data_IF_038942792658
#
_entry.id   IF_038942792658
#
_cell.length_a   1.000
_cell.length_b   1.000
_cell.length_c   1.000
_cell.angle_alpha   90.00
_cell.angle_beta   90.00
_cell.angle_gamma   90.00
#
_symmetry.space_group_name_H-M   'P 1'
#
loop_
_entity.id
_entity.type
_entity.pdbx_description
1 polymer ?
#
# COMPACT_ATOMS: atom_id res chain seq x y z
N UNK A 1 -60.56 -3.49 -64.73
CA UNK A 1 -59.64 -2.40 -64.66
C UNK A 1 -59.49 -2.21 -63.23
N UNK A 2 -61.01 -1.99 -62.50
CA UNK A 2 -60.65 -1.62 -60.96
C UNK A 2 -59.99 -2.84 -60.20
N UNK A 3 -59.94 -4.42 -60.30
CA UNK A 3 -59.25 -4.86 -59.07
C UNK A 3 -57.36 -4.24 -59.42
N UNK A 4 -57.02 -4.42 -60.71
CA UNK A 4 -55.99 -4.06 -60.66
C UNK A 4 -55.25 -2.79 -60.12
N UNK A 5 -56.59 -1.84 -60.16
CA UNK A 5 -55.66 -1.02 -59.64
C UNK A 5 -56.00 -0.45 -57.89
N UNK A 6 -56.62 -2.11 -57.02
CA UNK A 6 -56.77 -1.93 -55.73
C UNK A 6 -55.13 -2.92 -55.43
N UNK A 7 -55.08 -3.49 -56.11
CA UNK A 7 -53.83 -4.56 -55.97
C UNK A 7 -52.24 -3.83 -56.08
N UNK A 8 -52.16 -2.69 -57.12
CA UNK A 8 -51.33 -2.08 -57.00
C UNK A 8 -51.30 -0.80 -55.88
N UNK A 9 -52.36 -0.71 -55.39
CA UNK A 9 -52.35 0.66 -54.17
C UNK A 9 -52.04 -0.16 -53.06
N UNK A 10 -52.43 -1.53 -53.28
CA UNK A 10 -52.08 -2.40 -51.60
C UNK A 10 -50.71 -2.70 -51.51
N UNK A 11 -50.18 -3.16 -52.39
CA UNK A 11 -48.29 -3.14 -52.84
C UNK A 11 -47.34 -1.96 -52.77
N UNK A 12 -47.71 -0.93 -53.32
CA UNK A 12 -47.22 0.01 -52.04
C UNK A 12 -47.40 0.65 -50.98
N UNK A 13 -48.78 0.38 -50.45
CA UNK A 13 -48.91 1.02 -49.24
C UNK A 13 -47.84 -0.16 -48.06
N UNK A 14 -47.99 -1.45 -48.61
CA UNK A 14 -47.47 -2.48 -47.93
C UNK A 14 -45.81 -2.57 -47.94
N UNK A 15 -45.16 -1.82 -49.44
CA UNK A 15 -44.02 -1.58 -49.44
C UNK A 15 -43.35 -0.49 -48.60
N UNK A 16 -44.76 0.45 -48.15
CA UNK A 16 -44.20 1.88 -47.37
C UNK A 16 -44.32 1.23 -46.18
N UNK A 17 -45.29 0.56 -45.31
CA UNK A 17 -45.19 0.45 -44.11
C UNK A 17 -43.92 -0.94 -44.06
N UNK A 18 -43.39 -1.67 -44.69
CA UNK A 18 -42.05 -2.64 -44.71
C UNK A 18 -41.12 -1.69 -44.25
N UNK A 19 -40.74 -0.48 -45.14
CA UNK A 19 -39.42 0.24 -44.97
C UNK A 19 -39.79 1.01 -43.97
N UNK A 20 -40.66 1.80 -43.85
CA UNK A 20 -41.18 2.48 -42.02
C UNK A 20 -40.55 1.38 -41.54
N UNK A 21 -40.99 0.59 -41.07
CA UNK A 21 -40.34 -0.76 -39.77
C UNK A 21 -39.22 -0.91 -39.97
N UNK A 22 -38.40 -1.09 -41.22
CA UNK A 22 -37.26 -1.58 -41.12
C UNK A 22 -36.55 -0.30 -41.11
N UNK A 23 -36.71 1.18 -41.50
CA UNK A 23 -35.92 1.93 -40.56
C UNK A 23 -36.17 2.12 -39.16
N UNK A 24 -37.44 2.22 -38.27
CA UNK A 24 -37.17 2.22 -37.14
C UNK A 24 -36.78 1.30 -36.26
N UNK A 25 -36.57 -0.18 -36.60
CA UNK A 25 -35.79 -1.22 -36.45
C UNK A 25 -34.34 -0.90 -36.90
N UNK A 26 -33.93 -0.59 -37.70
CA UNK A 26 -32.62 0.13 -37.71
C UNK A 26 -32.11 1.04 -36.99
N UNK A 27 -33.05 2.27 -36.26
CA UNK A 27 -32.83 3.33 -35.66
C UNK A 27 -32.65 2.62 -34.12
N UNK A 28 -33.81 1.82 -33.61
CA UNK A 28 -32.99 1.01 -32.15
C UNK A 28 -32.24 0.05 -32.24
N UNK A 29 -31.32 -0.90 -33.32
CA UNK A 29 -30.36 -1.16 -33.04
C UNK A 29 -29.08 -0.67 -33.23
N UNK A 30 -29.37 0.56 -33.57
CA UNK A 30 -28.06 1.50 -33.86
C UNK A 30 -27.97 1.77 -31.84
N UNK A 31 -29.32 2.98 -31.96
CA UNK A 31 -29.41 3.00 -30.16
C UNK A 31 -29.07 2.10 -29.15
N UNK A 32 -29.47 0.67 -29.25
CA UNK A 32 -28.97 -0.25 -28.18
C UNK A 32 -27.17 -0.12 -28.38
N UNK A 33 -27.07 -0.58 -29.31
CA UNK A 33 -25.63 -0.85 -30.37
C UNK A 33 -24.86 0.35 -29.50
N UNK A 34 -25.14 1.17 -29.70
CA UNK A 34 -24.45 2.72 -28.58
C UNK A 34 -23.95 2.39 -27.67
N UNK A 35 -25.33 2.45 -26.75
CA UNK A 35 -25.80 2.06 -25.31
C UNK A 35 -24.55 0.99 -24.85
N UNK A 36 -24.63 -0.07 -25.25
CA UNK A 36 -24.03 -1.33 -25.20
C UNK A 36 -22.26 -0.72 -25.40
N UNK A 37 -21.74 -0.21 -26.33
CA UNK A 37 -21.10 0.31 -26.54
C UNK A 37 -20.02 1.03 -25.55
N UNK A 38 -21.08 2.26 -25.22
CA UNK A 38 -20.52 3.24 -23.87
C UNK A 38 -20.72 2.44 -22.72
N UNK A 39 -21.59 1.62 -22.37
CA UNK A 39 -21.35 0.62 -21.02
C UNK A 39 -20.23 -0.02 -21.28
N UNK A 40 -20.02 -0.96 -22.15
CA UNK A 40 -18.34 -1.89 -22.03
C UNK A 40 -17.32 -0.32 -22.28
N UNK A 41 -17.15 0.95 -22.51
CA UNK A 41 -16.01 1.74 -22.33
C UNK A 41 -16.11 1.80 -21.10
N UNK A 42 -17.73 2.15 -20.32
CA UNK A 42 -17.26 2.77 -18.88
C UNK A 42 -16.83 1.31 -18.20
N UNK A 43 -16.68 0.06 -18.51
CA UNK A 43 -16.25 -0.88 -17.69
C UNK A 43 -14.97 -1.09 -17.87
N UNK A 44 -14.33 -0.55 -19.34
CA UNK A 44 -12.68 -0.90 -19.40
C UNK A 44 -12.39 0.29 -18.45
N UNK A 45 -13.18 1.78 -18.71
CA UNK A 45 -12.42 2.54 -17.48
C UNK A 45 -12.75 2.67 -16.18
N UNK A 46 -13.24 2.17 -15.78
CA UNK A 46 -13.76 1.57 -13.91
C UNK A 46 -12.59 0.73 -13.64
N UNK A 47 -12.02 -0.85 -14.65
CA UNK A 47 -10.75 -1.46 -14.48
C UNK A 47 -9.95 -0.82 -14.75
N UNK A 48 -9.64 0.56 -15.19
CA UNK A 48 -8.25 1.15 -15.58
C UNK A 48 -8.11 1.85 -13.93
N UNK A 49 -9.15 2.53 -13.62
CA UNK A 49 -9.52 2.96 -12.10
C UNK A 49 -8.76 2.14 -10.92
N UNK A 50 -9.36 0.90 -10.79
CA UNK A 50 -9.02 -0.11 -9.81
C UNK A 50 -7.71 -0.29 -10.15
N UNK A 51 -7.27 -1.04 -11.51
CA UNK A 51 -5.62 -0.89 -11.47
C UNK A 51 -4.92 0.14 -11.22
N UNK A 52 -5.25 1.52 -11.56
CA UNK A 52 -4.16 3.05 -10.53
C UNK A 52 -4.34 2.47 -9.38
N UNK A 53 -5.64 2.41 -8.80
CA UNK A 53 -5.37 2.28 -7.01
C UNK A 53 -4.62 1.16 -6.85
N UNK A 54 -4.59 -0.27 -7.04
CA UNK A 54 -3.78 -0.92 -7.00
C UNK A 54 -2.30 -0.74 -7.09
N UNK A 55 -1.88 -0.03 -8.24
CA UNK A 55 -1.01 0.57 -8.32
C UNK A 55 0.00 1.26 -7.46
N UNK A 56 -1.20 2.53 -7.15
CA UNK A 56 -0.79 3.52 -6.40
C UNK A 56 -0.51 2.73 -4.61
N UNK A 57 -1.17 1.68 -3.90
CA UNK A 57 -1.44 0.95 -3.24
C UNK A 57 -0.06 0.01 -2.71
N UNK A 58 0.47 -0.92 -3.63
CA UNK A 58 0.97 -1.47 -3.75
C UNK A 58 2.60 -0.91 -3.78
N UNK A 59 2.83 0.22 -4.85
CA UNK A 59 4.32 1.65 -4.61
C UNK A 59 4.34 2.18 -3.00
N UNK A 60 3.52 2.07 -2.57
CA UNK A 60 2.86 2.74 -1.02
C UNK A 60 3.46 1.81 -0.04
N UNK A 61 2.99 0.49 -0.40
CA UNK A 61 3.30 -0.76 0.50
C UNK A 61 4.80 -1.15 0.19
N UNK A 62 5.72 -1.32 -1.04
CA UNK A 62 6.83 -1.41 -1.23
C UNK A 62 7.38 -0.46 -0.50
N UNK A 63 7.61 0.88 -0.58
CA UNK A 63 7.94 2.09 -0.14
C UNK A 63 8.17 2.16 1.55
N UNK A 64 7.19 1.22 2.37
CA UNK A 64 6.74 1.03 4.08
C UNK A 64 7.58 -0.10 4.31
N UNK A 65 7.48 -1.05 3.33
CA UNK A 65 8.30 -2.38 3.50
C UNK A 65 10.09 -2.05 3.32
N UNK A 66 10.67 -1.03 2.06
CA UNK A 66 11.72 -0.58 2.24
C UNK A 66 12.21 -0.04 3.94
N UNK A 67 11.23 1.37 4.13
CA UNK A 67 11.40 2.11 5.01
C UNK A 67 11.54 0.96 6.33
N UNK A 68 10.79 0.14 6.84
CA UNK A 68 10.65 -0.57 7.64
C UNK A 68 12.28 -1.09 7.86
N UNK A 69 12.92 -2.11 6.55
CA UNK A 69 13.71 -2.43 6.75
C UNK A 69 15.32 -1.40 6.85
N UNK A 70 15.46 -0.31 6.11
CA UNK A 70 16.09 0.24 6.25
C UNK A 70 16.22 0.91 7.47
N UNK A 71 15.10 0.57 8.18
CA UNK A 71 15.29 1.43 10.03
C UNK A 71 15.64 0.16 10.38
N UNK A 72 14.97 -0.62 10.93
CA UNK A 72 14.48 -1.85 11.77
C UNK A 72 14.88 -3.17 11.64
N UNK A 73 15.71 -3.72 10.02
CA UNK A 73 16.39 -4.88 9.67
C UNK A 73 15.06 -5.50 9.37
N UNK A 74 13.43 -5.07 9.50
CA UNK A 74 12.30 -6.25 9.45
C UNK A 74 11.89 -6.02 7.90
N UNK A 75 12.02 -6.81 6.76
CA UNK A 75 11.73 -6.97 5.69
C UNK A 75 10.13 -7.92 5.74
N UNK A 76 9.09 -7.52 5.20
CA UNK A 76 8.11 -8.02 4.54
C UNK A 76 7.01 -7.38 3.40
N UNK A 77 6.91 -8.94 2.80
CA UNK A 77 5.93 -8.45 1.35
C UNK A 77 6.34 -7.45 0.64
N UNK A 78 7.67 -7.44 0.75
CA UNK A 78 8.39 -6.41 -0.50
C UNK A 78 8.46 -7.29 -2.03
N UNK A 79 9.11 -8.40 -2.24
CA UNK A 79 8.59 -8.73 -3.35
C UNK A 79 7.07 -9.13 -4.28
N UNK A 80 7.06 -9.71 -3.12
CA UNK A 80 5.39 -10.10 -3.47
C UNK A 80 4.49 -8.69 -3.94
N UNK A 81 4.34 -7.66 -3.17
CA UNK A 81 4.00 -6.29 -3.37
C UNK A 81 4.52 -5.81 -5.23
N UNK A 82 5.73 -5.99 -4.97
CA UNK A 82 6.99 -5.56 -6.73
C UNK A 82 6.03 -6.34 -7.72
N UNK A 83 5.89 -7.19 -7.27
CA UNK A 83 5.62 -8.85 -8.46
C UNK A 83 3.99 -8.60 -8.72
N UNK A 84 2.85 -8.00 -8.05
CA UNK A 84 2.08 -6.99 -8.26
C UNK A 84 1.75 -6.23 -8.69
N UNK A 85 2.56 -5.13 -8.43
CA UNK A 85 2.63 -3.75 -9.33
C UNK A 85 3.05 -3.71 -10.33
N UNK A 86 4.09 -4.56 -10.61
CA UNK A 86 4.49 -5.15 -12.09
C UNK A 86 3.36 -5.73 -12.82
N UNK A 87 2.63 -6.48 -12.39
CA UNK A 87 1.54 -7.06 -13.09
C UNK A 87 0.86 -6.14 -13.64
N UNK A 88 0.09 -4.87 -12.23
CA UNK A 88 -0.69 -3.87 -12.51
C UNK A 88 -0.62 -2.91 -13.68
N UNK A 89 0.97 -2.49 -13.66
CA UNK A 89 1.37 -2.19 -14.64
C UNK A 89 1.54 -2.09 -15.92
N UNK A 90 1.79 -3.71 -16.47
CA UNK A 90 1.43 -4.10 -17.44
C UNK A 90 0.20 -4.42 -17.84
N UNK A 91 -0.83 -4.83 -17.27
CA UNK A 91 -2.21 -4.95 -17.34
C UNK A 91 -2.86 -3.26 -17.81
N UNK A 92 -2.20 -2.17 -16.74
CA UNK A 92 -3.01 -0.90 -17.08
C UNK A 92 -2.64 -0.65 -18.56
N UNK A 93 -1.29 -0.88 -18.67
CA UNK A 93 -0.56 -0.29 -20.10
C UNK A 93 -1.49 -1.24 -21.53
N UNK A 94 -1.57 -2.46 -21.39
CA UNK A 94 -2.30 -3.39 -22.38
C UNK A 94 -3.21 -2.51 -22.49
N UNK A 95 -4.48 -2.33 -21.31
CA UNK A 95 -5.78 -2.09 -22.00
C UNK A 95 -6.24 -0.66 -21.94
N UNK A 96 -5.41 0.06 -21.76
CA UNK A 96 -5.38 1.95 -21.83
C UNK A 96 -5.65 2.15 -22.94
N UNK A 97 -6.22 3.38 -23.72
CA UNK A 97 -6.47 4.09 -24.92
C UNK A 97 -4.44 4.44 -25.06
N UNK A 98 -4.53 5.13 -25.77
CA UNK A 98 -3.10 5.82 -26.22
C UNK A 98 -2.71 6.91 -25.13
N UNK A 99 -3.47 7.46 -24.44
CA UNK A 99 -3.19 8.61 -23.77
C UNK A 99 -2.93 7.49 -22.47
N UNK A 100 -3.58 6.72 -21.94
CA UNK A 100 -3.27 6.00 -20.78
C UNK A 100 -1.93 5.38 -20.29
N UNK A 101 -2.13 4.42 -21.82
CA UNK A 101 -0.67 4.14 -22.29
C UNK A 101 0.50 4.46 -21.69
N UNK A 102 0.57 6.31 -22.64
CA UNK A 102 1.41 7.03 -22.44
C UNK A 102 1.84 7.38 -20.67
N UNK A 103 0.77 7.61 -20.21
CA UNK A 103 0.58 7.95 -18.62
C UNK A 103 1.27 6.64 -17.83
N UNK A 104 0.33 5.03 -18.01
CA UNK A 104 1.47 4.19 -17.18
C UNK A 104 2.34 3.61 -17.52
N UNK A 105 3.23 4.01 -18.55
CA UNK A 105 4.46 3.96 -19.38
C UNK A 105 5.82 4.99 -18.42
N UNK A 106 4.95 6.36 -18.12
CA UNK A 106 5.52 6.77 -16.97
C UNK A 106 5.45 6.69 -15.85
N UNK A 107 4.57 6.22 -15.58
CA UNK A 107 4.59 5.36 -13.97
C UNK A 107 5.45 4.23 -13.69
N UNK A 108 5.76 3.56 -14.58
CA UNK A 108 7.12 2.64 -14.86
C UNK A 108 8.02 3.32 -15.31
N UNK A 109 8.42 4.04 -15.63
CA UNK A 109 9.81 4.48 -15.78
C UNK A 109 9.97 4.83 -14.41
N UNK A 110 9.02 5.72 -13.73
CA UNK A 110 9.51 5.72 -12.40
C UNK A 110 9.36 5.15 -11.18
N UNK A 111 8.62 3.94 -11.64
CA UNK A 111 8.94 2.95 -10.47
C UNK A 111 10.25 1.98 -11.13
N UNK A 112 10.64 1.60 -12.09
CA UNK A 112 12.08 1.13 -12.45
C UNK A 112 13.19 2.19 -11.50
N UNK A 113 13.00 3.64 -11.62
CA UNK A 113 14.37 4.25 -10.68
C UNK A 113 14.04 3.97 -9.34
N UNK A 114 12.72 3.96 -8.43
CA UNK A 114 12.48 3.84 -7.38
C UNK A 114 12.82 2.39 -6.68
N UNK A 115 12.52 1.67 -7.45
CA UNK A 115 12.84 -0.10 -6.97
C UNK A 115 14.28 0.03 -7.10
N UNK A 116 15.16 0.36 -8.12
CA UNK A 116 16.44 0.52 -8.05
C UNK A 116 17.17 1.13 -6.74
N UNK A 117 16.52 2.55 -6.89
CA UNK A 117 16.94 2.81 -5.52
C UNK A 117 16.59 2.34 -4.18
N UNK A 118 15.75 1.48 -4.39
CA UNK A 118 15.09 0.51 -2.76
C UNK A 118 16.11 -0.47 -2.24
N UNK A 119 16.32 -1.22 -3.56
CA UNK A 119 16.97 -2.34 -3.86
C UNK A 119 18.54 -2.31 -3.10
N UNK A 120 18.81 -0.87 -3.67
CA UNK A 120 20.39 -0.54 -2.97
C UNK A 120 20.37 -0.26 -1.79
N UNK A 121 19.24 0.71 -0.97
CA UNK A 121 19.27 0.67 -0.08
C UNK A 121 18.48 -0.22 0.88
N UNK A 122 17.89 -1.42 1.17
CA UNK A 122 17.47 -2.74 1.51
C UNK A 122 19.62 -3.14 1.50
N UNK A 123 19.95 -2.99 0.15
CA UNK A 123 21.31 -3.98 0.20
C UNK A 123 22.53 -3.12 1.23
N UNK A 124 22.41 -1.83 1.33
CA UNK A 124 22.95 -0.98 2.30
C UNK A 124 22.56 -1.25 3.42
N UNK A 125 21.79 -1.29 3.96
CA UNK A 125 20.86 -1.62 5.21
C UNK A 125 21.63 -3.50 5.95
N UNK A 126 21.83 -3.97 4.63
CA UNK A 126 22.05 -5.48 4.67
C UNK A 126 23.90 -5.51 5.55
N UNK A 127 24.74 -4.49 4.91
CA UNK A 127 25.95 -4.28 5.00
C UNK A 127 26.28 -3.87 6.36
N UNK A 128 25.02 -3.34 7.20
CA UNK A 128 24.93 -2.33 8.32
C UNK A 128 25.21 -0.65 8.25
N UNK A 129 25.12 -0.83 7.16
CA UNK A 129 25.01 0.80 6.65
C UNK A 129 24.15 1.43 6.37
N UNK A 130 23.22 1.30 7.51
CA UNK A 130 21.99 1.91 8.10
C UNK A 130 21.62 3.46 7.63
N UNK A 131 22.37 4.88 8.08
CA UNK A 131 22.69 5.89 7.72
C UNK A 131 22.72 5.92 5.95
N UNK A 132 23.59 5.01 5.33
CA UNK A 132 23.70 5.87 3.56
C UNK A 132 22.27 5.29 3.49
N UNK A 133 22.15 4.00 3.56
CA UNK A 133 20.68 4.04 3.33
C UNK A 133 19.53 4.71 3.57
N UNK A 134 19.24 5.03 4.53
CA UNK A 134 17.86 6.13 5.05
C UNK A 134 18.74 7.48 3.93
N UNK A 135 19.56 8.06 3.81
CA UNK A 135 20.13 8.83 3.09
C UNK A 135 19.84 9.06 1.50
N UNK A 136 19.89 7.61 0.99
CA UNK A 136 19.61 7.21 -0.24
C UNK A 136 18.24 7.48 -0.64
N UNK A 137 17.36 6.96 0.34
CA UNK A 137 16.07 6.78 0.44
C UNK A 137 15.49 8.21 0.67
N UNK A 138 16.25 9.49 1.38
CA UNK A 138 15.50 10.63 1.69
C UNK A 138 16.15 11.76 0.65
N UNK A 139 16.98 10.98 -0.50
CA UNK A 139 17.89 11.70 -1.62
C UNK A 139 17.06 12.22 -2.33
N UNK A 140 17.59 13.83 -2.60
CA UNK A 140 16.72 14.10 -4.06
C UNK A 140 16.43 13.26 -5.31
N UNK A 141 17.09 12.41 -5.39
CA UNK A 141 16.51 11.27 -7.20
C UNK A 141 15.38 10.65 -6.75
N UNK A 142 15.94 9.97 -5.12
CA UNK A 142 14.42 8.72 -4.56
C UNK A 142 13.14 10.06 -5.02
N UNK A 143 12.94 11.33 -4.82
CA UNK A 143 12.03 12.24 -4.04
C UNK A 143 11.41 12.76 -5.55
N UNK A 144 12.25 12.97 -6.09
CA UNK A 144 12.21 13.48 -7.75
C UNK A 144 10.85 12.08 -8.23
N UNK A 145 11.72 10.98 -7.94
CA UNK A 145 11.06 9.65 -8.79
C UNK A 145 10.11 9.62 -8.25
N UNK A 146 9.56 9.46 -6.61
CA UNK A 146 8.19 10.19 -6.13
C UNK A 146 7.02 10.90 -6.55
N UNK A 147 7.45 12.13 -6.77
CA UNK A 147 6.99 12.91 -7.28
C UNK A 147 6.39 12.85 -8.96
N UNK A 148 7.78 12.33 -9.66
CA UNK A 148 7.45 11.97 -10.79
C UNK A 148 5.90 11.10 -11.34
N UNK A 149 6.14 9.97 -10.19
CA UNK A 149 5.26 8.27 -10.26
C UNK A 149 3.79 9.36 -10.16
N UNK A 150 3.96 10.33 -8.68
CA UNK A 150 2.75 10.64 -8.71
C UNK A 150 1.64 11.57 -9.46
N UNK A 151 2.73 12.38 -9.44
CA UNK A 151 2.18 13.43 -10.93
C UNK A 151 1.39 12.80 -12.58
N UNK A 152 2.25 11.55 -12.87
CA UNK A 152 1.58 10.58 -13.64
C UNK A 152 0.49 9.98 -13.24
N UNK A 153 0.29 9.60 -11.81
CA UNK A 153 -0.88 8.46 -11.56
C UNK A 153 -2.18 9.59 -11.46
N UNK A 154 -1.90 11.00 -10.64
CA UNK A 154 -3.04 12.08 -10.44
C UNK A 154 -3.36 12.73 -12.25
N UNK A 155 -2.70 12.40 -13.40
CA UNK A 155 -2.75 12.52 -14.85
C UNK A 155 -3.30 12.10 -14.86
N UNK A 156 -3.72 10.48 -14.69
CA UNK A 156 -4.64 9.25 -15.14
C UNK A 156 -6.04 9.95 -14.30
N UNK A 157 -5.87 9.97 -12.87
CA UNK A 157 -7.41 10.32 -12.27
C UNK A 157 -8.21 11.38 -12.79
N UNK A 158 -6.91 12.35 -12.74
CA UNK A 158 -7.91 14.06 -13.31
C UNK A 158 -8.12 13.71 -15.05
N UNK A 159 -7.83 12.85 -15.38
CA UNK A 159 -8.47 12.31 -17.09
C UNK A 159 -10.18 11.51 -16.84
N UNK A 160 -9.93 11.55 -15.80
CA UNK A 160 -11.12 10.73 -15.37
C UNK A 160 -12.22 11.14 -14.92
N UNK A 161 -12.28 12.22 -14.51
CA UNK A 161 -12.84 13.19 -13.53
C UNK A 161 -12.78 12.28 -11.64
N UNK A 162 -11.77 11.68 -11.89
CA UNK A 162 -11.80 10.83 -9.77
C UNK A 162 -10.81 12.33 -9.24
N UNK A 163 -11.77 12.86 -8.63
CA UNK A 163 -10.80 14.33 -7.57
C UNK A 163 -10.35 13.07 -6.43
N UNK A 164 -8.95 12.94 -6.12
CA UNK A 164 -8.40 12.20 -5.63
C UNK A 164 -7.98 13.09 -4.29
N UNK A 165 -8.72 14.18 -4.03
CA UNK A 165 -9.12 15.03 -3.02
C UNK A 165 -7.55 15.16 -2.18
N UNK A 166 -6.98 15.99 -2.22
CA UNK A 166 -5.52 15.79 -1.64
C UNK A 166 -4.40 15.06 -1.75
N UNK A 167 -3.94 14.77 -2.99
CA UNK A 167 -3.10 13.58 -2.83
C UNK A 167 -2.28 13.38 -1.35
N UNK A 168 -2.68 12.81 -0.38
CA UNK A 168 -1.66 12.70 0.64
C UNK A 168 -0.50 12.81 0.73
N UNK A 169 0.04 13.93 1.36
CA UNK A 169 0.90 14.42 0.82
C UNK A 169 2.00 13.46 1.35
N UNK A 170 3.50 13.67 1.01
CA UNK A 170 4.59 12.89 1.32
C UNK A 170 4.30 12.78 3.06
N UNK A 171 4.39 13.95 3.35
CA UNK A 171 3.99 14.72 4.89
C UNK A 171 2.85 13.90 5.47
N UNK A 172 1.83 13.33 4.80
CA UNK A 172 0.81 12.75 4.90
C UNK A 172 0.90 11.45 5.12
N UNK A 173 1.60 10.65 4.75
CA UNK A 173 1.81 9.70 4.32
C UNK A 173 3.23 9.04 5.15
N UNK A 174 4.13 9.63 5.82
CA UNK A 174 5.08 9.69 6.42
C UNK A 174 4.08 10.10 7.78
N UNK A 175 3.25 10.72 8.05
CA UNK A 175 2.99 10.85 9.63
C UNK A 175 2.05 9.72 9.83
N UNK A 176 1.02 8.82 8.75
CA UNK A 176 0.44 7.65 8.61
C UNK A 176 1.33 6.52 8.76
N UNK A 177 2.46 6.61 8.40
CA UNK A 177 3.76 5.25 8.43
C UNK A 177 4.36 5.21 9.71
N UNK A 178 4.64 6.67 9.99
CA UNK A 178 4.62 6.89 11.49
C UNK A 178 3.82 6.85 12.94
N UNK A 179 2.54 6.52 12.70
CA UNK A 179 1.52 6.35 13.42
C UNK A 179 1.28 4.70 13.33
N UNK A 180 1.21 4.70 12.48
CA UNK A 180 1.22 2.50 11.60
C UNK A 180 2.35 2.16 12.84
N UNK A 181 3.68 2.40 12.49
CA UNK A 181 4.77 1.75 12.89
C UNK A 181 4.66 2.24 15.07
N UNK A 182 4.24 3.24 15.47
CA UNK A 182 3.49 3.20 16.86
C UNK A 182 3.16 2.01 16.97
N UNK A 183 1.76 1.74 16.66
CA UNK A 183 0.95 0.78 16.52
C UNK A 183 1.56 -0.30 17.12
N UNK A 184 1.91 -0.73 15.64
CA UNK A 184 3.08 -2.01 15.61
C UNK A 184 4.39 -2.16 16.80
N UNK A 185 4.89 -0.94 16.90
CA UNK A 185 5.69 -1.00 18.42
C UNK A 185 5.46 -1.57 19.73
N UNK A 186 4.21 -0.56 20.04
CA UNK A 186 2.86 -1.00 20.70
C UNK A 186 2.50 -2.73 20.82
N UNK A 187 2.10 -2.83 19.71
CA UNK A 187 1.71 -4.18 19.61
C UNK A 187 2.60 -5.28 20.21
N UNK A 188 3.95 -4.79 19.68
CA UNK A 188 4.97 -6.22 20.05
C UNK A 188 5.18 -6.13 21.57
N UNK A 189 5.50 -4.48 21.96
CA UNK A 189 5.75 -4.55 23.10
C UNK A 189 4.98 -5.51 24.41
N UNK A 190 3.58 -5.19 24.11
CA UNK A 190 2.01 -5.91 24.53
C UNK A 190 2.35 -7.35 24.50
N UNK A 191 2.63 -8.10 23.40
CA UNK A 191 3.53 -9.62 22.95
C UNK A 191 4.27 -10.19 23.65
N UNK A 192 5.15 -8.78 23.95
CA UNK A 192 6.92 -9.35 24.92
C UNK A 192 5.98 -9.31 26.42
N UNK A 193 5.57 -8.32 27.04
CA UNK A 193 4.83 -8.18 27.99
C UNK A 193 4.54 -9.16 28.53
N UNK A 194 3.50 -10.25 27.92
CA UNK A 194 2.46 -11.39 27.91
C UNK A 194 3.65 -12.55 27.75
N UNK A 195 4.59 -12.59 26.74
CA UNK A 195 5.44 -13.99 26.87
C UNK A 195 6.45 -13.06 28.17
N UNK A 196 6.57 -12.77 29.07
CA UNK A 196 7.35 -12.47 29.90
C UNK A 196 6.30 -13.30 31.06
N UNK A 197 4.86 -12.65 31.30
CA UNK A 197 4.38 -12.62 32.24
C UNK A 197 4.32 -14.39 32.30
N UNK A 198 3.69 -14.92 31.14
CA UNK A 198 3.84 -16.56 30.94
C UNK A 198 4.69 -17.65 31.25
N UNK A 199 6.31 -16.89 30.58
CA UNK A 199 7.41 -17.66 31.84
C UNK A 199 7.69 -17.12 33.02
N UNK A 200 7.35 -16.13 33.68
CA UNK A 200 7.16 -16.17 34.97
C UNK A 200 6.43 -17.29 35.75
N UNK A 201 5.30 -16.89 35.59
CA UNK A 201 3.46 -17.76 36.25
C UNK A 201 4.17 -19.40 35.62
N UNK A 202 4.80 -19.78 34.53
CA UNK A 202 4.87 -21.65 34.11
C UNK A 202 6.29 -21.80 34.95
N UNK A 203 7.23 -20.68 34.72
CA UNK A 203 8.76 -21.45 35.73
C UNK A 203 8.89 -21.64 37.21
N UNK A 204 8.29 -22.36 38.10
CA UNK A 204 8.72 -22.18 39.48
C UNK A 204 9.27 -23.64 39.62
N UNK A 205 9.53 -24.69 38.64
CA UNK A 205 9.99 -25.97 38.11
C UNK A 205 10.12 -26.64 37.20
N UNK A 206 11.34 -25.70 36.41
CA UNK A 206 11.99 -25.73 35.38
C UNK A 206 13.63 -26.12 35.26
N UNK A 207 14.14 -27.32 35.16
CA UNK A 207 15.08 -27.80 35.72
C UNK A 207 15.95 -26.97 34.35
N UNK A 208 17.62 -26.30 34.74
CA UNK A 208 18.53 -25.44 34.31
C UNK A 208 19.19 -25.80 32.72
N UNK A 209 18.61 -26.61 32.25
CA UNK A 209 18.81 -26.77 30.92
C UNK A 209 18.08 -26.56 29.91
N UNK A 210 16.66 -26.15 29.38
CA UNK A 210 16.17 -25.36 28.68
C UNK A 210 16.87 -23.97 28.30
N UNK A 211 17.05 -23.86 26.96
CA UNK A 211 17.49 -22.89 26.35
C UNK A 211 16.50 -21.83 26.37
N UNK A 212 16.90 -20.42 26.90
CA UNK A 212 16.33 -19.66 27.58
C UNK A 212 15.83 -18.59 26.81
N UNK A 213 14.46 -18.25 26.79
CA UNK A 213 13.88 -17.45 25.93
C UNK A 213 14.28 -15.88 26.35
N UNK A 214 15.27 -15.53 26.98
CA UNK A 214 16.23 -14.78 27.12
C UNK A 214 16.49 -13.69 26.19
N UNK A 215 17.25 -14.61 25.35
CA UNK A 215 18.01 -14.25 24.00
C UNK A 215 17.09 -13.81 22.96
N UNK A 216 15.88 -14.33 22.56
CA UNK A 216 15.65 -13.45 21.72
C UNK A 216 14.38 -12.60 21.96
N UNK A 217 14.45 -12.18 23.51
CA UNK A 217 13.83 -11.33 24.52
C UNK A 217 14.78 -9.97 24.66
N UNK A 218 15.64 -10.27 24.76
CA UNK A 218 17.35 -8.87 24.34
C UNK A 218 17.11 -8.43 22.92
N UNK A 219 17.03 -9.24 22.07
CA UNK A 219 16.83 -8.96 20.39
C UNK A 219 15.56 -8.07 19.93
N UNK A 220 14.57 -8.45 20.68
CA UNK A 220 12.91 -7.56 20.73
C UNK A 220 13.10 -6.27 21.48
N UNK A 221 13.83 -6.29 22.51
CA UNK A 221 14.15 -4.94 23.39
C UNK A 221 15.11 -3.86 22.68
N UNK A 222 15.99 -4.22 21.93
CA UNK A 222 17.15 -3.23 20.95
C UNK A 222 16.13 -2.78 19.51
N UNK A 223 15.27 -4.08 19.53
CA UNK A 223 14.36 -3.26 18.48
C UNK A 223 13.30 -2.00 18.74
N UNK A 224 12.37 -2.62 19.95
CA UNK A 224 11.48 -1.73 20.25
C UNK A 224 12.51 -0.01 20.79
N UNK A 225 13.55 -0.21 21.26
CA UNK A 225 14.14 0.98 21.60
C UNK A 225 14.55 1.58 20.32
N UNK A 226 15.56 1.10 19.59
CA UNK A 226 15.69 1.70 17.90
C UNK A 226 14.51 2.38 17.69
N UNK A 227 13.22 1.48 17.16
CA UNK A 227 12.20 2.06 16.67
C UNK A 227 11.31 2.87 17.43
N UNK A 228 11.66 3.33 18.82
CA UNK A 228 11.02 4.43 19.65
C UNK A 228 12.07 5.77 19.43
N UNK A 229 13.09 5.26 18.94
CA UNK A 229 14.13 6.84 18.85
C UNK A 229 13.75 7.20 17.86
N UNK A 230 13.98 6.49 16.26
CA UNK A 230 13.28 6.98 15.26
C UNK A 230 11.64 7.62 15.33
N UNK A 231 11.08 7.09 16.48
CA UNK A 231 9.35 7.79 16.24
C UNK A 231 9.63 9.09 17.42
N UNK A 232 10.09 9.15 17.91
CA UNK A 232 10.94 10.41 18.38
C UNK A 232 11.18 11.73 17.91
N UNK A 233 12.49 11.06 17.05
CA UNK A 233 13.34 11.72 16.20
C UNK A 233 12.68 12.40 15.01
N UNK A 234 11.73 12.11 14.66
CA UNK A 234 11.06 11.82 13.42
C UNK A 234 9.31 12.66 13.34
N UNK A 235 8.77 12.96 15.07
CA UNK A 235 7.67 13.28 15.32
C UNK A 235 7.37 14.89 15.56
N UNK A 236 6.51 15.52 15.16
CA UNK A 236 6.22 16.94 15.37
C UNK A 236 5.85 16.79 17.06
N UNK A 237 6.06 17.66 17.79
CA UNK A 237 5.62 17.89 19.09
C UNK A 237 4.56 17.17 19.49
N UNK A 238 3.38 17.32 18.98
CA UNK A 238 2.43 16.44 19.61
C UNK A 238 2.44 15.44 19.61
N UNK A 239 3.09 14.47 18.76
CA UNK A 239 3.58 13.09 18.41
C UNK A 239 4.95 12.60 19.71
N UNK A 240 5.71 13.60 20.08
CA UNK A 240 6.66 13.60 21.03
C UNK A 240 6.30 13.48 22.13
N UNK A 241 4.89 13.95 22.65
CA UNK A 241 4.54 13.64 23.76
C UNK A 241 3.87 12.58 24.28
N UNK A 242 3.02 11.47 22.99
CA UNK A 242 3.22 10.22 22.30
C UNK A 242 4.20 9.10 22.64
N UNK A 243 5.50 9.50 22.09
CA UNK A 243 6.37 8.50 22.41
C UNK A 243 7.58 8.93 23.93
N UNK A 244 7.18 10.07 24.10
CA UNK A 244 7.93 10.19 25.65
C UNK A 244 6.92 9.68 26.48
N UNK A 245 5.57 9.32 26.20
CA UNK A 245 4.78 8.82 27.28
C UNK A 245 5.13 7.04 27.13
N UNK A 246 5.87 6.43 25.94
CA UNK A 246 6.18 5.09 25.83
C UNK A 246 7.18 5.21 26.09
N UNK A 247 8.28 5.90 26.41
CA UNK A 247 9.86 6.27 27.00
C UNK A 247 9.10 5.70 28.35
N UNK A 248 8.92 6.47 28.94
CA UNK A 248 8.16 6.43 30.62
C UNK A 248 7.74 5.12 30.86
N UNK A 249 6.80 4.60 30.07
CA UNK A 249 6.42 3.13 29.90
C UNK A 249 7.29 2.41 29.99
N UNK A 250 8.12 2.54 29.03
CA UNK A 250 9.16 1.66 29.29
C UNK A 250 10.58 1.25 30.23
N UNK A 251 10.72 2.49 30.59
CA UNK A 251 11.38 2.92 31.93
C UNK A 251 10.57 2.14 33.33
N UNK A 252 9.58 2.25 33.27
CA UNK A 252 8.74 1.33 34.07
C UNK A 252 8.64 0.05 34.06
N UNK A 253 9.17 -0.56 33.15
CA UNK A 253 9.28 -1.93 32.55
C UNK A 253 10.90 -2.28 32.63
N UNK A 254 11.50 -1.64 32.90
CA UNK A 254 13.14 -1.75 32.68
C UNK A 254 12.83 -1.72 34.65
N UNK A 255 12.16 -0.64 35.33
CA UNK A 255 12.38 -0.81 36.64
C UNK A 255 11.50 -2.33 37.06
N UNK A 256 10.73 -2.86 36.47
CA UNK A 256 10.18 -3.60 36.97
C UNK A 256 10.80 -4.85 36.59
N UNK A 257 11.65 -5.29 35.78
CA UNK A 257 12.47 -6.23 35.46
C UNK A 257 13.86 -6.46 36.22
N UNK A 258 14.52 -5.41 36.80
CA UNK A 258 15.44 -5.15 37.58
C UNK A 258 15.10 -5.96 39.02
N UNK A 259 13.78 -5.31 39.61
CA UNK A 259 13.42 -5.61 40.44
C UNK A 259 12.62 -7.16 40.28
N UNK A 260 12.23 -7.57 39.20
CA UNK A 260 12.04 -9.31 38.92
C UNK A 260 13.73 -9.92 39.32
N UNK A 261 14.10 -9.61 38.40
CA UNK A 261 15.84 -9.96 38.22
C UNK A 261 16.41 -10.17 40.01
N UNK A 262 16.20 -8.79 40.82
CA UNK A 262 16.70 -8.83 42.28
C UNK A 262 15.85 -9.99 42.73
N UNK A 263 14.56 -10.52 42.66
CA UNK A 263 13.62 -10.67 43.91
C UNK A 263 13.75 -12.30 43.18
N UNK A 264 14.49 -12.67 41.98
CA UNK A 264 14.84 -14.23 41.58
C UNK A 264 16.38 -14.60 42.12
N UNK A 265 17.03 -13.83 41.96
CA UNK A 265 18.02 -13.47 42.79
C UNK A 265 18.45 -13.52 44.15
N UNK A 266 17.30 -13.29 44.91
CA UNK A 266 17.42 -13.13 46.47
C UNK A 266 16.41 -14.44 46.72
N UNK A 267 16.05 -15.87 45.92
CA UNK A 267 15.62 -16.53 46.27
C UNK A 267 13.68 -16.68 46.86
N UNK A 268 13.68 -15.33 46.61
CA UNK A 268 12.41 -14.62 47.59
C UNK A 268 11.11 -14.50 46.71
N UNK A 269 10.94 -16.11 46.11
CA UNK A 269 9.55 -16.44 45.63
C UNK A 269 8.80 -17.13 46.44
N UNK A 270 8.01 -16.75 47.10
CA UNK A 270 7.13 -17.26 48.04
C UNK A 270 5.75 -17.33 47.03
#
# INVERSE_FOLDING_TARGET
MALNLRLLKFKENFNFKVIKLAVIMSFIMITAFSTYADELKSLENQTLQELATIIRQKDEALTRAVNYYVHLSAMSGYEKNLTFLEKALELATSKGDSKDKSIFKQVDIANQVLAKIEDKAVALAKEGKQKEAIQLMEGIEYQESKKKYSEALDSFYKKYGVDTGETESLTSLENKTLKELAVFIRQKDLELTQAVKDYIYVSPTANDDQVSPISDYEKNLEWLEKATELAVSKGDSADKAIFKQIEDENNILAAIEEKAIALAKAGSFI
#
